data_IF_149766284402
#
_entry.id   IF_149766284402
#
_cell.length_a   1.000
_cell.length_b   1.000
_cell.length_c   1.000
_cell.angle_alpha   90.00
_cell.angle_beta   90.00
_cell.angle_gamma   90.00
#
_symmetry.space_group_name_H-M   'P 1'
#
loop_
_entity.id
_entity.type
_entity.pdbx_description
1 polymer ?
#
# COMPACT_ATOMS: atom_id res chain seq x y z
N UNK A 1 22.48 3.21 33.92
CA UNK A 1 22.88 4.63 32.94
C UNK A 1 22.29 5.68 33.98
N UNK A 2 23.40 6.47 34.35
CA UNK A 2 22.59 7.63 35.28
C UNK A 2 22.31 8.76 34.01
N UNK A 3 20.97 9.46 33.98
CA UNK A 3 21.08 10.79 33.02
C UNK A 3 20.94 11.75 34.14
N UNK A 4 22.41 12.64 34.49
CA UNK A 4 22.19 13.60 35.11
C UNK A 4 21.61 14.58 34.09
N UNK A 5 21.33 15.59 35.08
CA UNK A 5 20.28 16.70 33.88
C UNK A 5 21.07 17.51 32.85
N UNK A 6 21.31 17.56 32.10
CA UNK A 6 21.38 18.64 30.57
C UNK A 6 20.60 19.34 30.11
N UNK A 7 21.11 20.71 29.82
CA UNK A 7 20.36 21.78 29.39
C UNK A 7 19.60 21.67 27.73
N UNK A 8 19.11 20.58 27.32
CA UNK A 8 18.41 20.70 25.88
C UNK A 8 18.08 19.57 26.02
N UNK A 9 16.78 18.96 26.01
CA UNK A 9 16.43 17.48 24.91
C UNK A 9 17.33 16.83 23.76
N UNK A 10 17.54 18.48 22.76
CA UNK A 10 18.24 17.92 21.79
C UNK A 10 19.47 17.78 21.65
N UNK A 11 20.27 18.09 22.60
CA UNK A 11 21.54 17.50 23.08
C UNK A 11 21.80 15.94 23.47
N UNK A 12 21.14 15.77 23.97
CA UNK A 12 20.73 14.19 24.70
C UNK A 12 20.64 13.28 23.89
N UNK A 13 19.35 14.05 22.50
CA UNK A 13 19.50 12.89 21.60
C UNK A 13 20.02 12.68 20.99
N UNK A 14 20.83 13.93 20.33
CA UNK A 14 21.99 14.03 19.42
C UNK A 14 23.56 12.98 20.00
N UNK A 15 23.75 13.08 21.15
CA UNK A 15 24.75 12.32 22.14
C UNK A 15 23.84 10.72 21.40
N UNK A 16 22.92 10.74 22.24
CA UNK A 16 22.33 9.41 22.00
C UNK A 16 22.27 8.94 20.65
N UNK A 17 21.86 9.49 19.69
CA UNK A 17 21.85 8.85 18.21
C UNK A 17 23.19 9.14 17.52
N UNK A 18 24.03 9.67 17.77
CA UNK A 18 25.26 9.45 17.41
C UNK A 18 26.47 8.20 18.20
N UNK A 19 25.96 8.16 19.19
CA UNK A 19 26.65 6.18 19.27
C UNK A 19 26.28 5.48 19.00
N UNK A 20 25.20 5.63 17.93
CA UNK A 20 24.76 4.50 17.31
C UNK A 20 25.53 4.24 15.74
N UNK A 21 26.20 4.92 15.60
CA UNK A 21 27.17 5.63 14.51
C UNK A 21 26.71 5.21 12.63
N UNK A 22 27.15 3.93 12.15
CA UNK A 22 26.60 3.90 10.80
C UNK A 22 25.23 2.76 10.93
N UNK A 23 24.14 2.87 11.18
CA UNK A 23 23.19 2.21 11.26
C UNK A 23 21.82 2.19 10.70
N UNK A 24 21.12 1.34 10.09
CA UNK A 24 20.09 1.55 9.39
C UNK A 24 18.60 1.08 10.52
N UNK A 25 17.45 2.30 10.69
CA UNK A 25 16.33 2.03 11.57
C UNK A 25 15.31 2.16 10.31
N UNK A 26 14.93 0.72 10.32
CA UNK A 26 13.37 0.74 9.86
C UNK A 26 12.30 0.63 10.50
N UNK A 27 11.16 1.63 9.66
CA UNK A 27 10.08 2.11 10.79
C UNK A 27 8.97 1.62 10.04
N UNK A 28 8.38 0.83 10.51
CA UNK A 28 6.78 0.64 9.48
C UNK A 28 5.37 1.45 10.23
N UNK A 29 5.00 1.09 8.92
CA UNK A 29 3.72 2.22 8.76
C UNK A 29 3.86 3.51 9.39
N UNK A 30 4.98 4.17 8.60
CA UNK A 30 5.00 5.71 9.74
C UNK A 30 3.82 6.45 9.87
N UNK A 31 3.16 6.66 9.13
CA UNK A 31 1.96 6.95 9.54
C UNK A 31 1.62 7.87 10.61
N UNK A 32 1.49 6.22 11.51
CA UNK A 32 1.01 6.33 12.44
C UNK A 32 1.91 6.55 14.01
N UNK A 33 2.70 7.44 13.65
CA UNK A 33 3.74 7.84 14.59
C UNK A 33 4.57 9.24 14.15
N UNK A 34 3.81 9.71 12.70
CA UNK A 34 4.03 10.45 12.23
C UNK A 34 3.98 11.54 13.36
N UNK A 35 5.23 12.83 14.00
CA UNK A 35 4.53 14.28 14.56
C UNK A 35 5.32 15.33 14.00
N UNK A 36 5.55 16.02 14.58
CA UNK A 36 5.98 17.70 14.49
C UNK A 36 7.41 17.17 15.19
N UNK A 37 7.21 16.63 16.47
CA UNK A 37 8.54 16.48 17.15
C UNK A 37 9.25 15.41 16.43
N UNK A 38 8.42 13.93 16.26
CA UNK A 38 9.40 13.07 15.18
C UNK A 38 9.99 13.27 14.13
N UNK A 39 9.41 14.51 13.05
CA UNK A 39 10.59 15.13 12.12
C UNK A 39 11.62 15.85 12.77
N UNK A 40 11.39 16.82 13.69
CA UNK A 40 12.76 17.42 14.39
C UNK A 40 13.98 16.26 14.86
N UNK A 41 13.47 15.10 15.12
CA UNK A 41 14.27 13.85 15.46
C UNK A 41 15.04 13.80 14.17
N UNK A 42 14.47 13.41 13.27
CA UNK A 42 14.94 13.13 11.92
C UNK A 42 15.87 14.03 11.35
N UNK A 43 15.20 15.45 11.69
CA UNK A 43 15.90 16.38 11.24
C UNK A 43 17.58 16.31 11.50
N UNK A 44 17.32 16.41 12.96
CA UNK A 44 18.66 16.33 13.50
C UNK A 44 19.49 15.06 13.23
N UNK A 45 18.93 14.05 13.40
CA UNK A 45 19.91 12.82 12.71
C UNK A 45 20.45 12.98 11.63
N UNK A 46 19.53 12.99 10.38
CA UNK A 46 20.10 13.32 9.34
C UNK A 46 21.25 14.09 8.85
N UNK A 47 21.61 15.32 9.75
CA UNK A 47 22.84 16.56 10.06
C UNK A 47 23.68 15.86 10.77
N UNK A 48 23.53 14.95 11.82
CA UNK A 48 24.07 14.79 12.29
C UNK A 48 24.73 13.52 12.85
N UNK A 49 24.48 12.50 12.40
CA UNK A 49 24.97 10.70 12.47
C UNK A 49 24.65 10.31 11.31
N UNK A 50 25.20 9.20 10.66
CA UNK A 50 25.18 8.35 9.88
C UNK A 50 24.51 7.71 9.85
N UNK A 51 23.48 7.74 10.56
CA UNK A 51 22.02 7.13 10.45
C UNK A 51 20.88 7.23 9.30
N UNK A 52 20.78 6.08 8.75
CA UNK A 52 19.76 5.96 7.51
C UNK A 52 18.99 5.36 7.85
N UNK A 53 17.68 6.01 7.51
CA UNK A 53 15.98 5.61 8.27
C UNK A 53 15.49 5.11 6.75
N UNK A 54 14.50 3.87 6.72
CA UNK A 54 13.66 3.39 5.84
C UNK A 54 12.24 3.27 6.39
N UNK A 55 11.36 4.05 6.33
CA UNK A 55 10.04 4.06 6.20
C UNK A 55 9.36 3.60 5.21
N UNK A 56 8.49 2.64 5.98
CA UNK A 56 7.40 2.02 4.97
C UNK A 56 5.89 2.52 5.19
N UNK A 57 4.88 2.61 4.52
CA UNK A 57 3.32 3.15 4.74
C UNK A 57 3.08 3.06 3.32
N UNK A 58 1.58 3.52 3.56
CA UNK A 58 0.58 3.51 2.43
C UNK A 58 0.82 5.52 2.05
N UNK A 59 1.15 5.17 0.67
CA UNK A 59 1.03 6.31 -0.04
C UNK A 59 1.04 7.48 0.26
N UNK A 60 -0.25 7.52 1.00
CA UNK A 60 -1.21 8.43 1.49
C UNK A 60 -0.49 9.15 2.83
N UNK A 61 0.21 8.40 3.43
CA UNK A 61 0.78 8.61 4.58
C UNK A 61 2.44 8.83 4.54
N UNK A 62 3.08 8.46 3.34
CA UNK A 62 3.95 9.03 2.77
C UNK A 62 4.23 10.21 2.42
N UNK A 63 2.91 10.70 1.40
CA UNK A 63 3.06 12.19 1.00
C UNK A 63 2.81 13.14 2.16
N UNK A 64 2.33 12.41 2.97
CA UNK A 64 2.02 13.58 4.07
C UNK A 64 3.08 13.96 4.67
N UNK A 65 3.64 12.90 4.86
CA UNK A 65 5.27 13.07 5.31
C UNK A 65 5.98 13.82 4.73
N UNK A 66 6.07 13.73 3.15
CA UNK A 66 6.92 14.66 2.20
C UNK A 66 6.16 16.00 2.08
N UNK A 67 5.07 16.37 1.96
CA UNK A 67 4.13 17.57 1.55
C UNK A 67 3.79 18.41 3.13
N UNK A 68 4.13 17.94 4.51
CA UNK A 68 3.97 18.73 5.24
C UNK A 68 1.99 19.06 5.49
N UNK A 69 1.33 18.54 4.36
CA UNK A 69 -0.04 18.72 4.45
C UNK A 69 -0.62 18.40 5.56
N UNK A 70 -1.73 19.26 6.18
CA UNK A 70 -2.61 19.34 7.68
C UNK A 70 -1.72 20.20 8.78
N UNK A 71 -0.08 20.68 8.79
CA UNK A 71 0.33 21.38 9.72
C UNK A 71 0.95 21.97 9.45
N UNK A 72 1.07 22.66 8.41
CA UNK A 72 1.03 24.78 7.90
C UNK A 72 2.83 24.38 7.33
N UNK A 73 2.60 25.84 6.54
CA UNK A 73 3.84 25.90 5.67
C UNK A 73 5.58 25.34 6.64
N UNK A 74 5.91 25.83 7.96
CA UNK A 74 6.93 25.18 8.54
C UNK A 74 7.00 23.29 8.22
N UNK A 75 6.35 22.77 8.06
CA UNK A 75 6.29 21.30 8.22
C UNK A 75 7.53 21.06 6.67
N UNK A 76 6.13 21.64 5.47
CA UNK A 76 7.80 21.21 4.21
C UNK A 76 9.09 21.98 4.51
N UNK A 77 9.21 22.80 4.83
CA UNK A 77 10.69 23.74 5.20
C UNK A 77 11.75 22.75 5.76
N UNK A 78 11.34 21.63 6.89
CA UNK A 78 11.87 21.10 7.38
C UNK A 78 12.76 19.86 6.69
N UNK A 79 11.92 19.10 5.44
CA UNK A 79 12.55 18.41 4.62
C UNK A 79 13.05 19.24 3.19
N UNK A 80 12.72 20.34 3.01
CA UNK A 80 14.00 21.04 2.03
C UNK A 80 15.34 20.76 2.17
N UNK A 81 15.56 20.59 0.98
CA UNK A 81 17.61 20.49 0.35
C UNK A 81 18.01 18.74 1.03
N UNK A 82 16.57 17.96 1.95
CA UNK A 82 16.72 16.59 2.17
C UNK A 82 16.31 15.47 1.06
N UNK A 83 17.13 15.04 0.43
CA UNK A 83 16.59 13.99 -0.49
C UNK A 83 16.57 12.66 0.01
N UNK A 84 14.95 12.34 -0.24
CA UNK A 84 14.23 11.11 -0.08
C UNK A 84 14.58 10.25 -1.23
N UNK A 85 14.82 9.09 -1.06
CA UNK A 85 14.57 8.09 -1.79
C UNK A 85 13.76 7.25 -1.93
N UNK A 86 12.45 7.33 -2.53
CA UNK A 86 11.06 6.91 -2.69
C UNK A 86 11.73 5.47 -3.24
N UNK A 87 11.03 4.49 -3.26
CA UNK A 87 10.86 3.49 -3.51
C UNK A 87 9.19 2.61 -4.13
N UNK A 88 9.14 2.81 -4.48
CA UNK A 88 7.42 2.69 -5.11
C UNK A 88 7.55 0.73 -5.33
N UNK A 89 6.62 -0.05 -4.57
CA UNK A 89 6.44 -1.13 -4.71
C UNK A 89 4.99 -1.36 -5.55
N UNK A 90 5.32 -2.21 -6.51
CA UNK A 90 3.67 -2.21 -7.62
C UNK A 90 3.80 -4.07 -7.02
N UNK A 91 2.49 -4.29 -8.34
CA UNK A 91 2.20 -5.77 -8.42
C UNK A 91 2.82 -5.95 -9.49
N UNK A 92 3.23 -7.46 -9.54
CA UNK A 92 3.75 -7.61 -10.33
C UNK A 92 3.36 -8.01 -11.48
N UNK A 93 4.25 -7.96 -12.58
CA UNK A 93 3.66 -8.14 -14.25
C UNK A 93 3.54 -9.47 -14.29
N UNK A 94 2.64 -9.81 -15.04
CA UNK A 94 2.46 -11.24 -15.26
C UNK A 94 3.73 -12.34 -15.30
N UNK A 95 4.41 -11.78 -16.24
CA UNK A 95 6.01 -12.21 -16.62
C UNK A 95 6.66 -12.58 -15.20
N UNK A 96 6.44 -11.47 -14.10
CA UNK A 96 7.13 -11.78 -12.79
C UNK A 96 6.34 -12.34 -11.61
N UNK A 97 4.94 -12.48 -12.06
CA UNK A 97 4.30 -13.54 -11.16
C UNK A 97 4.08 -15.06 -11.85
N UNK A 98 4.65 -14.88 -12.91
CA UNK A 98 5.26 -16.68 -13.51
C UNK A 98 6.20 -16.85 -13.39
N UNK A 99 7.40 -16.26 -13.14
CA UNK A 99 8.27 -16.61 -12.94
C UNK A 99 8.46 -16.87 -10.90
N UNK A 100 7.86 -15.71 -10.28
CA UNK A 100 8.05 -15.72 -8.79
C UNK A 100 7.58 -17.33 -8.30
N UNK A 101 6.21 -17.43 -9.55
CA UNK A 101 5.48 -19.11 -9.05
C UNK A 101 6.28 -20.48 -9.20
N UNK A 102 7.07 -20.20 -10.67
CA UNK A 102 7.81 -21.22 -10.95
C UNK A 102 9.15 -21.59 -10.01
N UNK A 103 9.76 -20.29 -9.66
CA UNK A 103 10.57 -20.12 -8.72
C UNK A 103 10.11 -20.65 -7.11
N UNK A 104 9.24 -20.49 -6.67
CA UNK A 104 8.57 -21.03 -5.33
C UNK A 104 8.41 -22.67 -5.80
N UNK A 105 7.67 -23.22 -6.96
CA UNK A 105 7.59 -24.30 -7.75
C UNK A 105 8.68 -25.69 -7.37
N UNK A 106 9.82 -24.98 -8.03
CA UNK A 106 10.91 -25.60 -8.26
C UNK A 106 11.93 -25.67 -6.88
N UNK A 107 11.82 -24.68 -6.01
CA UNK A 107 11.87 -24.48 -4.56
C UNK A 107 11.39 -25.80 -3.81
N UNK A 108 10.45 -24.95 -3.40
CA UNK A 108 9.88 -26.35 -2.67
C UNK A 108 9.43 -27.76 -3.26
N UNK A 109 9.76 -27.96 -4.47
CA UNK A 109 8.93 -28.84 -5.46
C UNK A 109 7.96 -29.60 -5.60
N UNK A 110 6.83 -28.35 -5.98
CA UNK A 110 5.73 -28.49 -5.76
C UNK A 110 5.41 -29.06 -7.32
N UNK A 111 4.33 -29.98 -7.76
CA UNK A 111 3.65 -30.04 -8.87
C UNK A 111 2.77 -29.45 -9.31
N UNK A 112 3.28 -28.68 -9.83
CA UNK A 112 2.32 -27.44 -10.37
C UNK A 112 2.54 -27.44 -12.84
N UNK A 113 1.31 -27.81 -13.12
CA UNK A 113 1.62 -27.08 -14.63
C UNK A 113 2.01 -26.06 -15.20
N UNK A 114 2.88 -26.02 -16.54
CA UNK A 114 2.68 -23.90 -16.44
C UNK A 114 1.68 -23.35 -17.06
N UNK A 115 0.20 -24.11 -17.21
CA UNK A 115 -0.94 -24.13 -17.57
C UNK A 115 -1.66 -23.40 -16.06
N UNK A 116 -1.46 -24.20 -15.48
CA UNK A 116 -1.61 -23.56 -13.86
C UNK A 116 -0.91 -22.59 -13.21
N UNK A 117 0.19 -22.20 -13.54
CA UNK A 117 1.03 -21.31 -13.02
C UNK A 117 0.01 -20.27 -13.87
N UNK A 118 0.07 -20.29 -15.13
CA UNK A 118 -0.19 -18.81 -16.04
C UNK A 118 -2.13 -18.89 -15.38
N UNK A 119 -2.61 -19.71 -15.32
CA UNK A 119 -3.88 -19.16 -14.74
C UNK A 119 -4.21 -18.86 -13.26
N UNK A 120 -2.69 -19.26 -12.78
CA UNK A 120 -2.87 -18.58 -11.31
C UNK A 120 -2.35 -17.20 -11.20
N UNK A 121 -1.44 -16.69 -12.09
CA UNK A 121 -1.13 -15.37 -12.26
C UNK A 121 -1.86 -14.70 -12.81
N UNK A 122 -2.72 -14.84 -13.79
CA UNK A 122 -3.23 -14.27 -14.42
C UNK A 122 -4.56 -13.66 -13.36
N UNK A 123 -5.04 -14.75 -12.62
CA UNK A 123 -5.81 -14.71 -11.49
C UNK A 123 -5.65 -13.95 -10.70
N UNK A 124 -4.82 -13.86 -10.09
CA UNK A 124 -3.94 -12.49 -8.67
C UNK A 124 -3.32 -11.51 -9.37
N UNK A 125 -2.81 -11.10 -10.72
CA UNK A 125 -2.52 -10.22 -11.36
C UNK A 125 -1.87 -9.75 -10.53
N UNK A 126 -0.59 -10.02 -10.24
CA UNK A 126 0.79 -9.82 -9.75
C UNK A 126 0.60 -9.12 -7.77
N UNK A 127 -0.75 -9.71 -7.80
CA UNK A 127 -0.68 -9.62 -5.82
C UNK A 127 0.25 -10.39 -5.33
N UNK A 128 1.42 -10.42 -4.71
CA UNK A 128 2.49 -11.20 -4.28
C UNK A 128 1.97 -11.88 -3.14
N UNK A 129 1.03 -11.31 -2.52
CA UNK A 129 0.04 -11.98 -0.76
C UNK A 129 -0.56 -13.05 -1.63
N UNK A 130 -1.03 -12.61 -2.40
CA UNK A 130 -1.99 -13.44 -3.06
C UNK A 130 -1.56 -15.09 -3.83
N UNK A 131 -0.64 -14.74 -4.73
CA UNK A 131 0.44 -15.44 -5.38
C UNK A 131 1.28 -16.37 -4.00
N UNK A 132 1.68 -15.68 -3.14
CA UNK A 132 2.35 -15.90 -1.83
C UNK A 132 1.03 -17.11 -1.02
N UNK A 133 0.28 -16.61 -0.82
CA UNK A 133 -1.01 -18.04 -0.05
C UNK A 133 -1.44 -18.78 -1.06
N UNK A 134 -1.45 -18.83 -2.52
CA UNK A 134 -1.84 -19.63 -3.58
C UNK A 134 -0.66 -21.06 -3.65
N UNK A 135 0.99 -20.13 -3.45
CA UNK A 135 1.80 -20.83 -3.65
C UNK A 135 2.12 -21.97 -2.63
N UNK A 136 1.84 -21.42 -1.29
CA UNK A 136 2.12 -22.09 -0.27
C UNK A 136 0.56 -23.13 -0.14
N UNK A 137 -0.50 -22.69 -0.20
CA UNK A 137 -1.35 -24.04 -0.36
C UNK A 137 -0.89 -25.31 -1.41
N UNK A 138 -0.50 -25.26 -2.83
CA UNK A 138 -0.16 -25.57 -3.50
C UNK A 138 1.08 -26.63 -3.07
N UNK A 139 2.03 -26.08 -2.14
CA UNK A 139 3.46 -26.99 -1.18
C UNK A 139 3.03 -27.79 0.18
N UNK A 140 0.97 -27.40 0.33
CA UNK A 140 0.72 -28.20 1.42
C UNK A 140 -0.21 -29.60 0.24
N UNK A 141 -0.25 -29.73 -0.61
CA UNK A 141 -0.53 -30.52 -1.24
C UNK A 141 -2.33 -30.45 -1.89
N UNK A 142 -2.53 -29.01 -1.62
CA UNK A 142 -3.97 -28.57 -2.20
C UNK A 142 -3.77 -28.35 -3.79
N UNK A 143 -4.74 -29.09 -4.15
CA UNK A 143 -4.82 -29.23 -5.88
C UNK A 143 -4.96 -27.69 -6.47
N UNK A 144 -4.45 -27.30 -7.34
CA UNK A 144 -5.08 -25.84 -8.27
C UNK A 144 -6.34 -24.96 -7.59
N UNK A 145 -7.71 -25.92 -8.33
CA UNK A 145 -8.58 -25.99 -7.72
C UNK A 145 -9.03 -25.21 -6.08
N UNK A 146 -8.80 -26.31 -5.14
CA UNK A 146 -8.99 -26.09 -4.02
C UNK A 146 -8.21 -25.20 -3.51
N UNK A 147 -6.50 -24.79 -3.77
CA UNK A 147 -6.20 -23.63 -3.47
C UNK A 147 -7.26 -22.68 -3.74
N UNK A 148 -6.94 -22.40 -4.90
CA UNK A 148 -7.96 -20.81 -5.92
C UNK A 148 -9.26 -21.20 -4.47
N UNK A 149 -9.60 -21.83 -4.73
CA UNK A 149 -10.98 -21.71 -3.56
C UNK A 149 -10.47 -21.43 -1.71
N UNK A 150 -9.65 -21.36 -1.45
CA UNK A 150 -9.28 -21.21 -0.26
C UNK A 150 -8.41 -20.15 -0.19
N UNK A 151 -7.99 -19.58 -1.39
CA UNK A 151 -7.61 -18.09 -1.29
C UNK A 151 -8.63 -17.07 -1.63
N UNK A 152 -9.93 -17.44 -2.29
CA UNK A 152 -10.65 -16.91 -2.14
C UNK A 152 -11.63 -16.61 -1.02
N UNK A 153 -11.76 -17.79 -0.24
CA UNK A 153 -12.30 -17.95 1.31
C UNK A 153 -11.43 -16.33 1.79
N UNK A 154 -10.14 -16.93 2.25
CA UNK A 154 -9.42 -16.20 3.03
C UNK A 154 -9.84 -14.31 2.31
N UNK A 155 -9.44 -14.33 1.14
CA UNK A 155 -9.73 -13.15 0.55
C UNK A 155 -10.79 -12.27 1.05
N UNK A 156 -11.76 -12.83 0.80
CA UNK A 156 -13.30 -12.57 0.74
C UNK A 156 -13.19 -11.85 2.64
N UNK A 157 -13.01 -12.32 3.52
CA UNK A 157 -12.95 -11.89 4.84
C UNK A 157 -12.11 -10.98 4.63
N UNK A 158 -11.17 -10.50 4.15
CA UNK A 158 -10.26 -9.32 4.57
C UNK A 158 -10.49 -8.40 3.40
N UNK A 159 -11.33 -8.71 2.42
CA UNK A 159 -11.76 -7.85 1.04
C UNK A 159 -13.14 -7.10 2.18
N UNK A 160 -13.69 -7.81 2.72
CA UNK A 160 -14.88 -6.91 3.36
C UNK A 160 -14.67 -6.27 4.78
N UNK A 161 -13.88 -6.73 5.11
CA UNK A 161 -12.81 -5.99 6.29
C UNK A 161 -12.55 -4.74 5.86
N UNK A 162 -11.83 -4.88 4.60
CA UNK A 162 -11.27 -3.47 4.03
C UNK A 162 -12.15 -2.73 3.67
N UNK A 163 -13.14 -2.75 2.57
CA UNK A 163 -14.58 -2.52 2.34
C UNK A 163 -15.38 -1.70 2.82
N UNK A 164 -15.68 -2.39 4.61
CA UNK A 164 -16.59 -2.04 5.51
C UNK A 164 -15.64 -0.64 5.95
N UNK A 165 -14.60 -0.49 6.22
CA UNK A 165 -13.74 0.41 7.05
C UNK A 165 -13.69 1.96 5.79
N UNK A 166 -14.82 2.13 4.30
CA UNK A 166 -14.51 2.84 3.39
C UNK A 166 -15.50 3.72 3.46
N UNK A 167 -15.74 4.91 3.45
CA UNK A 167 -16.80 6.12 3.09
C UNK A 167 -17.82 5.46 1.95
N UNK A 168 -18.87 6.13 2.43
CA UNK A 168 -20.13 5.29 1.52
C UNK A 168 -19.49 5.92 -0.27
N UNK A 169 -18.96 6.79 -0.07
CA UNK A 169 -18.62 7.50 -1.74
C UNK A 169 -17.96 6.90 -1.74
N UNK A 170 -16.35 5.88 -0.80
CA UNK A 170 -15.51 5.41 -1.66
C UNK A 170 -16.30 3.93 -2.09
N UNK A 171 -16.88 3.23 -0.90
CA UNK A 171 -17.53 2.31 -0.95
C UNK A 171 -18.21 1.93 -2.86
N UNK A 172 -19.46 3.22 -3.31
CA UNK A 172 -19.69 2.52 -4.08
C UNK A 172 -19.02 2.85 -5.65
N UNK A 173 -17.35 3.82 -5.61
CA UNK A 173 -16.77 4.15 -6.45
C UNK A 173 -16.02 2.26 -6.74
N UNK A 174 -15.81 1.73 -5.41
CA UNK A 174 -15.34 0.01 -5.58
C UNK A 174 -16.41 -0.41 -6.53
N UNK A 175 -17.56 -0.40 -5.72
CA UNK A 175 -18.55 -1.74 -6.43
C UNK A 175 -18.71 -1.72 -7.78
N UNK A 176 -18.99 0.05 -8.91
CA UNK A 176 -18.53 0.47 -9.81
C UNK A 176 -17.90 -0.25 -10.11
N UNK A 177 -16.62 0.05 -10.40
CA UNK A 177 -15.36 -0.34 -10.75
C UNK A 177 -15.33 -2.30 -10.70
N UNK A 178 -15.66 -2.88 -9.67
CA UNK A 178 -15.87 -4.21 -9.56
C UNK A 178 -16.78 -4.72 -11.03
N UNK A 179 -17.53 -4.46 -11.05
CA UNK A 179 -18.64 -4.35 -12.45
C UNK A 179 -17.72 -3.98 -13.49
N UNK A 180 -17.76 -2.76 -13.83
CA UNK A 180 -17.11 -2.52 -14.97
C UNK A 180 -15.77 -2.53 -15.16
N UNK A 181 -14.98 -3.08 -14.69
CA UNK A 181 -13.83 -3.37 -14.77
C UNK A 181 -12.54 -2.43 -14.76
N UNK A 182 -13.08 -1.26 -15.54
CA UNK A 182 -12.12 -0.44 -16.31
C UNK A 182 -13.19 0.73 -16.32
N UNK A 183 -12.69 2.00 -15.87
CA UNK A 183 -14.31 3.05 -16.07
C UNK A 183 -13.18 4.11 -16.83
N UNK A 184 -14.02 5.37 -17.59
CA UNK A 184 -13.26 6.71 -17.48
C UNK A 184 -14.18 7.38 -16.43
N UNK A 185 -13.75 8.70 -15.78
CA UNK A 185 -14.73 9.30 -14.97
C UNK A 185 -15.90 9.42 -14.76
N UNK A 186 -16.48 9.98 -16.13
CA UNK A 186 -17.79 10.51 -16.06
C UNK A 186 -18.37 9.08 -15.96
N UNK A 187 -18.39 8.15 -17.04
CA UNK A 187 -18.97 6.75 -16.76
C UNK A 187 -18.79 6.23 -15.32
N UNK A 188 -18.33 6.06 -14.45
CA UNK A 188 -17.61 5.67 -13.21
C UNK A 188 -18.21 6.38 -12.42
N UNK A 189 -18.36 8.06 -12.50
CA UNK A 189 -19.37 8.94 -11.45
C UNK A 189 -20.80 8.40 -11.74
N UNK A 190 -21.14 8.19 -12.90
CA UNK A 190 -22.60 8.36 -13.55
C UNK A 190 -22.87 6.24 -12.72
N UNK A 191 -22.47 6.10 -12.61
CA UNK A 191 -23.11 4.04 -12.12
C UNK A 191 -22.69 4.40 -10.67
N UNK A 192 -21.54 5.13 -9.81
CA UNK A 192 -21.59 5.60 -8.81
C UNK A 192 -23.12 6.20 -8.11
N UNK A 193 -23.38 7.02 -8.72
CA UNK A 193 -24.30 8.04 -8.29
C UNK A 193 -25.55 6.81 -8.74
N UNK A 194 -26.06 6.27 -9.69
CA UNK A 194 -26.84 5.24 -9.66
C UNK A 194 -26.88 3.99 -8.24
N UNK A 195 -25.88 3.29 -7.89
CA UNK A 195 -25.81 2.49 -6.62
C UNK A 195 -26.08 3.61 -5.43
N UNK A 196 -25.77 4.96 -5.02
CA UNK A 196 -26.65 5.96 -4.09
C UNK A 196 -27.87 6.52 -4.53
N UNK A 197 -28.26 5.86 -5.92
CA UNK A 197 -29.74 6.71 -5.98
C UNK A 197 -30.03 8.62 -5.55
N UNK A 198 -28.66 9.20 -5.71
CA UNK A 198 -28.63 10.66 -5.68
C UNK A 198 -27.42 10.94 -6.29
N UNK A 199 -27.33 12.05 -6.79
CA UNK A 199 -26.18 13.09 -7.25
C UNK A 199 -24.97 13.08 -6.13
N UNK A 200 -23.28 13.04 -6.71
CA UNK A 200 -22.20 13.02 -5.86
C UNK A 200 -21.53 14.33 -6.67
N UNK A 201 -21.20 15.64 -5.65
CA UNK A 201 -20.37 16.47 -6.18
C UNK A 201 -19.00 16.38 -6.95
N UNK A 202 -18.99 17.15 -7.66
CA UNK A 202 -17.64 16.46 -8.64
C UNK A 202 -16.03 16.87 -7.84
N UNK A 203 -16.18 17.68 -6.38
CA UNK A 203 -15.32 17.72 -6.02
C UNK A 203 -15.45 16.69 -4.33
N UNK A 204 -16.64 16.08 -4.35
CA UNK A 204 -16.63 15.04 -3.27
C UNK A 204 -15.87 13.79 -3.99
N UNK A 205 -16.40 13.29 -4.75
CA UNK A 205 -16.39 12.31 -5.75
C UNK A 205 -14.79 12.06 -6.00
N UNK A 206 -14.11 13.37 -6.73
CA UNK A 206 -12.85 13.68 -6.62
C UNK A 206 -12.11 13.32 -5.51
N UNK A 207 -12.59 13.86 -4.51
CA UNK A 207 -12.07 13.01 -3.15
C UNK A 207 -11.54 11.96 -2.44
N UNK A 208 -12.98 11.50 -2.86
CA UNK A 208 -12.91 10.04 -2.39
C UNK A 208 -12.17 9.05 -3.52
N UNK A 209 -11.94 9.21 -4.77
CA UNK A 209 -11.68 8.62 -5.73
C UNK A 209 -10.01 8.77 -5.10
N UNK A 210 -9.44 9.95 -5.35
CA UNK A 210 -8.17 10.38 -5.00
C UNK A 210 -7.37 9.59 -3.93
N UNK A 211 -7.97 9.42 -2.95
CA UNK A 211 -8.16 8.78 -1.30
C UNK A 211 -7.84 7.17 -1.75
N UNK A 212 -9.33 6.40 -2.92
CA UNK A 212 -8.74 5.09 -2.79
C UNK A 212 -7.54 4.80 -4.12
N UNK A 213 -6.97 5.80 -4.95
CA UNK A 213 -5.64 5.54 -5.52
C UNK A 213 -4.72 5.96 -4.35
N UNK A 214 -4.37 6.48 -4.27
CA UNK A 214 -3.58 7.18 -2.83
C UNK A 214 -3.46 5.64 -1.93
N UNK A 215 -4.35 4.72 -1.17
CA UNK A 215 -4.62 3.96 -1.07
C UNK A 215 -4.31 2.27 -1.73
N UNK A 216 -3.81 2.66 -2.85
CA UNK A 216 -3.86 1.83 -4.09
C UNK A 216 -4.71 0.75 -3.70
N UNK A 217 -6.25 0.75 -3.78
CA UNK A 217 -7.23 0.04 -4.23
C UNK A 217 -7.52 -0.04 -5.38
N UNK A 218 -7.74 1.73 -5.85
CA UNK A 218 -7.56 1.88 -7.04
C UNK A 218 -6.12 2.30 -8.14
N UNK A 219 -6.31 1.81 -9.55
CA UNK A 219 -5.21 2.32 -10.69
C UNK A 219 -5.79 3.15 -11.26
N UNK A 220 -4.77 4.30 -11.61
CA UNK A 220 -5.25 5.23 -12.92
C UNK A 220 -4.12 4.97 -13.82
N UNK A 221 -4.83 4.47 -15.00
CA UNK A 221 -3.59 4.53 -16.51
C UNK A 221 -4.72 4.93 -17.10
N UNK A 222 -3.94 6.21 -17.93
CA UNK A 222 -4.12 7.02 -18.93
C UNK A 222 -5.38 8.14 -18.04
N UNK A 223 -6.73 7.79 -19.20
CA UNK A 223 -7.88 8.31 -18.77
C UNK A 223 -8.87 7.55 -17.97
N UNK A 224 -8.30 5.91 -17.38
CA UNK A 224 -9.17 5.20 -16.77
C UNK A 224 -8.73 4.79 -15.55
N UNK A 225 -9.67 4.32 -14.96
CA UNK A 225 -9.87 3.73 -13.20
C UNK A 225 -10.05 2.38 -13.44
N UNK A 226 -9.16 1.27 -12.80
CA UNK A 226 -9.43 -0.01 -12.44
C UNK A 226 -9.02 -0.33 -11.00
N UNK A 227 -9.99 -1.27 -10.48
CA UNK A 227 -9.64 -1.84 -8.82
C UNK A 227 -7.88 -3.07 -9.42
N UNK A 228 -6.77 -2.68 -8.52
CA UNK A 228 -5.54 -3.33 -8.57
C UNK A 228 -5.78 -4.49 -8.05
N UNK A 229 -6.24 -5.11 -6.94
CA UNK A 229 -6.68 -6.18 -6.72
C UNK A 229 -7.93 -6.75 -7.03
N UNK A 230 -7.72 -7.46 -8.06
CA UNK A 230 -8.63 -8.59 -8.73
C UNK A 230 -10.14 -8.98 -7.55
N UNK A 231 -9.63 -9.74 -6.09
CA UNK A 231 -10.82 -9.87 -5.56
C UNK A 231 -11.67 -8.81 -4.58
N UNK A 232 -11.51 -7.76 -5.21
CA UNK A 232 -12.77 -6.63 -4.92
C UNK A 232 -14.19 -6.86 -5.96
N UNK A 233 -14.04 -8.20 -6.53
CA UNK A 233 -14.87 -8.53 -7.64
C UNK A 233 -15.89 -9.40 -6.04
N UNK A 234 -15.61 -9.26 -5.21
CA UNK A 234 -16.82 -10.38 -4.37
C UNK A 234 -17.57 -8.92 -3.81
N UNK A 235 -17.37 -7.82 -3.97
CA UNK A 235 -18.41 -7.07 -3.35
C UNK A 235 -19.13 -6.28 -4.59
N UNK A 236 -19.14 -6.83 -5.48
CA UNK A 236 -20.00 -6.62 -6.57
C UNK A 236 -21.57 -6.48 -6.24
#
# INVERSE_FOLDING_TARGET
MKIEGEKSPSQTLQRVLSKLGNTIIGIDEVQNIITPWFIRVLSVAYNTTDIRFVFTGSMIGMLKILAGEGKGEKFSYQFKGRPIIEIEIKPFTLEESVNFLKYGKDTCNINMSEEEIIDASNTYRGIIGWLTYYGNLRSLGYTHHRAQDEVTKIGRSIILSEFSSLSEIQQVIVKALSIMKQARWRDLKKVSEGFLRRDIKDWTFNHALKQLINARIVLKENEKYSLIDPLYSIVQ
#
